data_IF_858593001709
#
_entry.id   IF_858593001709
#
_cell.length_a   1.000
_cell.length_b   1.000
_cell.length_c   1.000
_cell.angle_alpha   90.00
_cell.angle_beta   90.00
_cell.angle_gamma   90.00
#
_symmetry.space_group_name_H-M   'P 1'
#
loop_
_entity.id
_entity.type
_entity.pdbx_description
1 polymer ?
#
# COMPACT_ATOMS: atom_id res chain seq x y z
N UNK A 1 -16.96 -35.07 6.13
CA UNK A 1 -16.82 -34.25 7.48
C UNK A 1 -17.74 -33.00 6.87
N UNK A 2 -18.65 -32.30 7.79
CA UNK A 2 -19.59 -31.27 7.31
C UNK A 2 -18.83 -30.11 8.00
N UNK A 3 -18.13 -29.35 7.12
CA UNK A 3 -17.66 -28.59 7.84
C UNK A 3 -17.77 -27.17 7.19
N UNK A 4 -18.24 -26.21 7.92
CA UNK A 4 -18.84 -24.66 7.27
C UNK A 4 -17.73 -24.04 6.96
N UNK A 5 -18.39 -23.09 6.13
CA UNK A 5 -17.10 -22.01 5.37
C UNK A 5 -16.23 -21.16 6.37
N UNK A 6 -16.84 -21.32 7.52
CA UNK A 6 -16.36 -20.72 8.76
C UNK A 6 -15.21 -21.49 9.30
N UNK A 7 -15.43 -22.61 9.14
CA UNK A 7 -14.35 -23.65 9.50
C UNK A 7 -13.50 -23.64 8.41
N UNK A 8 -13.32 -23.60 6.85
CA UNK A 8 -12.43 -23.64 6.05
C UNK A 8 -11.94 -22.51 6.03
N UNK A 9 -12.63 -20.92 6.35
CA UNK A 9 -11.97 -19.85 6.42
C UNK A 9 -10.76 -19.85 7.31
N UNK A 10 -11.22 -20.62 8.94
CA UNK A 10 -10.22 -20.57 10.12
C UNK A 10 -9.13 -21.45 9.89
N UNK A 11 -9.38 -22.58 8.87
CA UNK A 11 -8.44 -23.34 8.78
C UNK A 11 -7.19 -23.39 7.40
N UNK A 12 -7.84 -21.16 6.82
CA UNK A 12 -7.13 -21.28 5.37
C UNK A 12 -7.39 -21.96 4.44
N UNK A 13 -8.64 -22.98 4.23
CA UNK A 13 -8.99 -23.92 3.27
C UNK A 13 -9.82 -23.27 2.38
N UNK A 14 -9.19 -21.63 1.53
CA UNK A 14 -9.62 -21.04 0.74
C UNK A 14 -9.13 -20.38 -0.45
N UNK A 15 -10.07 -20.21 -1.47
CA UNK A 15 -9.37 -19.65 -2.57
C UNK A 15 -9.57 -17.87 -2.12
N UNK A 16 -8.15 -17.56 -2.12
CA UNK A 16 -7.90 -15.84 -1.69
C UNK A 16 -8.27 -15.48 -3.00
N UNK A 17 -9.07 -14.43 -3.21
CA UNK A 17 -8.94 -12.84 -3.93
C UNK A 17 -8.54 -11.61 -3.82
N UNK A 18 -7.07 -11.25 -4.02
CA UNK A 18 -6.41 -10.01 -3.46
C UNK A 18 -7.34 -8.62 -4.06
N UNK A 19 -7.11 -7.07 -3.66
CA UNK A 19 -7.40 -6.18 -4.71
C UNK A 19 -6.48 -6.14 -5.81
N UNK A 20 -5.20 -6.03 -5.38
CA UNK A 20 -4.17 -6.13 -6.45
C UNK A 20 -4.16 -6.90 -7.77
N UNK A 21 -4.64 -8.18 -7.35
CA UNK A 21 -5.13 -9.48 -8.17
C UNK A 21 -6.32 -9.09 -8.89
N UNK A 22 -7.30 -8.49 -8.47
CA UNK A 22 -8.66 -7.90 -9.20
C UNK A 22 -7.90 -6.50 -10.01
N UNK A 23 -7.18 -5.91 -9.37
CA UNK A 23 -6.48 -4.92 -10.43
C UNK A 23 -5.95 -5.15 -11.74
N UNK A 24 -4.84 -6.14 -11.51
CA UNK A 24 -4.00 -6.86 -12.42
C UNK A 24 -5.24 -7.59 -13.39
N UNK A 25 -6.27 -8.31 -12.82
CA UNK A 25 -6.60 -8.85 -13.94
C UNK A 25 -7.45 -7.90 -14.94
N UNK A 26 -8.05 -6.93 -14.42
CA UNK A 26 -8.94 -6.17 -15.52
C UNK A 26 -7.77 -5.42 -16.19
N UNK A 27 -6.89 -5.30 -15.57
CA UNK A 27 -5.47 -4.42 -16.65
C UNK A 27 -4.68 -5.28 -17.68
N UNK A 28 -4.51 -6.80 -17.29
CA UNK A 28 -4.15 -7.37 -18.56
C UNK A 28 -4.06 -8.93 -17.85
N UNK A 29 -4.76 -9.46 -18.50
CA UNK A 29 -5.22 -11.15 -18.28
C UNK A 29 -4.10 -11.82 -18.39
N UNK A 30 -3.23 -11.88 -19.23
CA UNK A 30 -2.44 -12.39 -19.75
C UNK A 30 -0.75 -12.39 -18.36
N UNK A 31 -0.71 -11.23 -17.90
CA UNK A 31 -0.20 -10.40 -16.76
C UNK A 31 -0.41 -11.30 -15.68
N UNK A 32 -1.78 -11.05 -15.45
CA UNK A 32 -2.71 -11.91 -14.33
C UNK A 32 -2.33 -12.96 -14.15
N UNK A 33 -2.08 -13.76 -15.28
CA UNK A 33 -2.39 -15.41 -15.28
C UNK A 33 -0.86 -15.70 -15.53
N UNK A 34 0.21 -15.26 -15.64
CA UNK A 34 1.69 -15.32 -15.02
C UNK A 34 1.78 -15.30 -13.49
N UNK A 35 1.37 -14.04 -12.93
CA UNK A 35 1.35 -13.54 -11.63
C UNK A 35 0.72 -14.34 -10.42
N UNK A 36 -0.58 -14.66 -10.59
CA UNK A 36 -1.00 -15.60 -9.97
C UNK A 36 -1.82 -16.65 -9.98
N UNK A 37 -1.81 -17.01 -11.36
CA UNK A 37 -2.10 -18.31 -11.48
C UNK A 37 -0.69 -19.17 -11.11
N UNK A 38 0.25 -18.52 -12.25
CA UNK A 38 1.52 -19.36 -12.36
C UNK A 38 2.34 -18.76 -11.15
N UNK A 39 2.67 -18.32 -10.12
CA UNK A 39 3.00 -17.21 -9.16
C UNK A 39 4.75 -17.03 -9.84
N UNK A 40 4.44 -16.33 -11.10
CA UNK A 40 6.23 -15.82 -11.10
C UNK A 40 6.33 -14.62 -10.43
N UNK A 41 7.31 -14.58 -9.82
CA UNK A 41 7.12 -12.69 -9.39
C UNK A 41 9.12 -12.68 -9.95
N UNK A 42 8.80 -10.85 -10.16
CA UNK A 42 10.25 -10.38 -10.47
C UNK A 42 11.31 -10.55 -9.24
N UNK A 43 12.62 -11.11 -9.71
CA UNK A 43 13.43 -11.29 -8.21
C UNK A 43 13.66 -9.51 -7.50
N UNK A 44 13.72 -8.54 -8.33
CA UNK A 44 14.58 -7.30 -8.57
C UNK A 44 13.20 -6.60 -7.76
N UNK A 45 12.53 -6.21 -6.22
CA UNK A 45 11.89 -5.75 -5.71
C UNK A 45 12.16 -4.44 -6.27
N UNK A 46 10.78 -3.06 -7.06
CA UNK A 46 11.49 -2.32 -7.46
C UNK A 46 11.56 -0.80 -5.89
N UNK A 47 12.56 -0.20 -6.16
CA UNK A 47 13.01 0.85 -4.49
C UNK A 47 11.89 1.44 -4.39
N UNK A 48 10.80 2.43 -5.26
CA UNK A 48 10.16 2.75 -4.48
C UNK A 48 9.10 1.67 -3.58
N UNK A 49 8.86 0.77 -3.48
CA UNK A 49 8.05 0.28 -2.88
C UNK A 49 8.89 -0.59 -1.68
N UNK A 50 10.12 -0.95 -1.51
CA UNK A 50 10.57 -0.75 -0.03
C UNK A 50 10.90 0.27 0.62
N UNK A 51 11.20 0.98 0.64
CA UNK A 51 10.64 2.64 0.99
C UNK A 51 9.39 2.40 1.82
N UNK A 52 8.18 2.05 0.68
CA UNK A 52 6.94 1.97 1.53
C UNK A 52 6.60 0.96 2.26
N UNK A 53 7.61 0.11 2.29
CA UNK A 53 7.40 -1.10 3.69
C UNK A 53 8.39 -0.72 4.73
N UNK A 54 9.40 -0.16 4.73
CA UNK A 54 9.83 0.21 5.71
C UNK A 54 9.00 1.64 6.62
N UNK A 55 8.13 2.84 5.45
CA UNK A 55 7.36 3.43 6.27
C UNK A 55 6.28 3.07 6.93
N UNK A 56 5.44 2.05 6.18
CA UNK A 56 4.42 1.02 6.76
C UNK A 56 4.33 0.54 8.52
N UNK A 57 5.69 0.32 8.24
CA UNK A 57 6.37 -0.96 10.12
C UNK A 57 6.52 0.39 10.51
N UNK A 58 7.07 1.85 10.28
CA UNK A 58 7.33 3.02 11.03
C UNK A 58 6.14 3.37 11.69
N UNK A 59 5.03 3.28 10.83
CA UNK A 59 3.40 3.91 11.02
C UNK A 59 2.55 3.11 11.83
N UNK A 60 3.39 1.62 11.87
CA UNK A 60 2.68 0.86 12.76
C UNK A 60 2.99 0.81 14.22
N UNK A 61 4.26 0.85 14.37
CA UNK A 61 4.38 1.06 15.63
C UNK A 61 4.54 3.06 16.26
N UNK A 62 3.87 3.58 15.54
CA UNK A 62 3.86 4.96 16.01
C UNK A 62 1.84 4.43 16.52
N UNK A 63 1.30 4.12 15.63
CA UNK A 63 0.02 4.17 15.56
C UNK A 63 -0.46 2.60 16.30
N UNK A 64 0.29 1.72 17.10
CA UNK A 64 0.41 0.95 18.02
C UNK A 64 -0.77 0.95 19.37
N UNK A 65 -2.35 0.23 19.12
CA UNK A 65 -2.99 0.87 19.83
C UNK A 65 -2.61 0.03 21.62
N UNK A 66 -1.66 -0.68 21.55
CA UNK A 66 -0.97 -1.01 23.00
C UNK A 66 -0.08 0.09 23.38
N UNK A 67 0.19 1.00 22.92
CA UNK A 67 1.22 1.94 23.11
C UNK A 67 0.84 3.19 23.38
N UNK A 68 -0.35 3.47 22.48
CA UNK A 68 -1.03 5.00 22.40
C UNK A 68 -0.79 5.77 23.45
N UNK A 69 -1.02 5.52 24.80
CA UNK A 69 -0.97 6.33 26.07
C UNK A 69 0.56 6.45 26.44
N UNK A 70 1.44 5.78 25.60
CA UNK A 70 2.70 6.18 26.25
C UNK A 70 3.66 7.80 25.75
N UNK A 71 4.41 8.17 25.89
CA UNK A 71 5.36 9.19 25.57
C UNK A 71 5.25 9.23 24.16
N UNK A 72 4.55 9.69 23.64
CA UNK A 72 4.56 10.34 22.20
C UNK A 72 6.73 10.36 21.58
N UNK A 73 7.27 11.46 22.42
CA UNK A 73 8.71 11.32 21.26
C UNK A 73 9.55 9.79 21.89
N UNK A 74 9.08 9.02 22.82
CA UNK A 74 9.49 7.73 22.74
C UNK A 74 9.24 6.50 21.55
N UNK A 75 7.91 6.81 21.57
CA UNK A 75 6.99 6.54 20.39
C UNK A 75 7.64 6.45 19.01
N UNK A 76 7.35 8.13 18.67
CA UNK A 76 8.27 8.35 17.56
C UNK A 76 9.78 8.12 17.23
N UNK A 77 10.63 8.05 18.49
CA UNK A 77 12.29 7.46 18.19
C UNK A 77 12.02 6.18 17.86
N UNK A 78 10.89 4.94 18.50
CA UNK A 78 10.94 3.64 18.17
C UNK A 78 10.37 3.48 16.81
N UNK A 79 9.63 4.32 16.36
CA UNK A 79 9.11 4.06 14.94
C UNK A 79 10.27 4.65 13.88
N UNK A 80 10.90 5.58 13.93
CA UNK A 80 12.01 5.73 13.33
C UNK A 80 13.06 4.90 13.58
N UNK A 81 13.55 4.75 13.96
CA UNK A 81 14.77 3.09 14.45
C UNK A 81 14.01 1.95 13.81
N UNK A 82 12.63 1.96 13.72
CA UNK A 82 12.18 0.45 12.89
C UNK A 82 12.29 0.84 11.51
N UNK A 83 11.84 2.12 10.91
CA UNK A 83 12.36 2.43 9.66
C UNK A 83 13.33 2.46 9.04
N UNK A 84 14.54 2.97 10.36
CA UNK A 84 16.24 2.46 9.36
C UNK A 84 16.49 1.04 9.70
N UNK A 85 15.98 0.34 10.67
CA UNK A 85 16.40 -0.85 10.36
C UNK A 85 15.81 -2.09 9.20
N UNK A 86 14.55 -1.66 9.04
CA UNK A 86 14.13 -2.06 8.05
C UNK A 86 15.07 -1.87 6.56
N UNK A 87 14.95 -0.71 6.45
CA UNK A 87 16.09 0.08 5.50
C UNK A 87 17.79 -0.85 5.54
N UNK A 88 18.26 -1.19 6.56
CA UNK A 88 19.76 -1.25 6.19
C UNK A 88 19.56 -3.15 6.07
N UNK A 89 18.28 -3.81 6.41
CA UNK A 89 17.76 -5.54 5.99
C UNK A 89 17.83 -5.39 4.36
N UNK A 90 16.66 -4.46 4.12
CA UNK A 90 16.80 -4.42 2.55
C UNK A 90 17.85 -4.00 1.87
N UNK A 91 18.70 -3.43 2.29
CA UNK A 91 20.64 -3.11 2.11
C UNK A 91 21.09 -4.12 1.64
N UNK A 92 21.16 -5.04 3.22
CA UNK A 92 21.97 -6.67 3.08
C UNK A 92 21.42 -7.22 2.51
N UNK A 93 19.96 -7.43 2.14
CA UNK A 93 19.48 -8.30 1.03
C UNK A 93 19.58 -8.20 -0.59
N UNK A 94 19.98 -6.56 -0.98
CA UNK A 94 20.27 -6.29 -1.97
C UNK A 94 21.84 -7.13 -2.11
N UNK A 95 22.57 -6.39 -1.30
CA UNK A 95 24.23 -7.08 -1.41
C UNK A 95 24.38 -8.67 -1.73
N UNK A 96 23.39 -9.50 -0.60
CA UNK A 96 23.82 -10.74 -1.04
C UNK A 96 23.14 -11.20 -2.08
N UNK A 97 21.98 -10.74 -2.88
CA UNK A 97 21.54 -11.22 -3.93
C UNK A 97 22.62 -10.46 -5.05
N UNK A 98 23.61 -10.97 -5.39
CA UNK A 98 24.48 -10.88 -5.79
C UNK A 98 24.48 -9.57 -7.25
N UNK A 99 23.42 -8.36 -6.45
CA UNK A 99 23.38 -7.28 -7.46
C UNK A 99 24.95 -6.61 -7.64
N UNK A 100 25.54 -6.65 -6.95
CA UNK A 100 27.23 -6.01 -6.29
C UNK A 100 28.05 -6.40 -7.47
N UNK A 101 27.49 -7.16 -8.49
CA UNK A 101 28.93 -7.20 -9.80
C UNK A 101 29.18 -5.74 -10.60
N UNK A 102 28.33 -4.63 -10.09
CA UNK A 102 28.71 -3.36 -10.89
C UNK A 102 28.54 -2.28 -9.97
N UNK A 103 28.20 -2.36 -9.31
CA UNK A 103 27.54 -1.10 -8.17
C UNK A 103 28.27 -0.83 -6.29
N UNK A 104 29.35 -0.86 -6.58
CA UNK A 104 29.99 -0.49 -5.25
C UNK A 104 29.31 0.91 -4.27
N UNK A 105 29.74 1.88 -5.77
CA UNK A 105 29.79 3.04 -4.80
C UNK A 105 28.39 3.90 -4.68
N UNK A 106 27.72 3.87 -5.96
CA UNK A 106 26.52 4.37 -6.05
C UNK A 106 25.33 4.05 -4.82
N UNK A 107 25.34 2.87 -4.61
CA UNK A 107 24.46 1.87 -3.89
C UNK A 107 24.23 2.52 -2.51
N UNK A 108 25.14 2.60 -1.45
CA UNK A 108 25.56 2.91 -0.52
C UNK A 108 25.09 4.87 -0.33
N UNK A 109 25.59 5.40 -1.34
CA UNK A 109 24.61 6.84 -1.11
C UNK A 109 23.10 6.83 -1.17
N UNK A 110 22.63 5.93 -2.57
CA UNK A 110 21.51 6.16 -2.72
C UNK A 110 20.61 5.53 -1.49
N UNK A 111 21.02 4.51 -0.56
CA UNK A 111 20.57 3.66 0.48
C UNK A 111 20.61 4.92 2.04
N UNK A 112 21.57 6.05 1.72
CA UNK A 112 21.89 6.80 2.95
C UNK A 112 20.77 8.19 2.61
N UNK A 113 21.03 8.66 1.77
CA UNK A 113 19.55 9.23 0.86
C UNK A 113 18.77 9.24 1.27
N UNK A 114 17.98 7.80 1.07
CA UNK A 114 16.53 6.99 1.41
C UNK A 114 16.40 7.34 2.75
N UNK A 115 17.21 6.84 3.85
CA UNK A 115 17.87 6.64 5.01
C UNK A 115 17.19 8.16 5.79
N UNK A 116 17.96 9.14 5.55
CA UNK A 116 17.86 10.57 5.61
C UNK A 116 16.45 11.25 5.80
N UNK A 117 15.45 11.03 3.83
CA UNK A 117 14.15 10.98 3.67
C UNK A 117 13.63 10.59 4.62
N UNK A 118 13.70 9.57 4.59
CA UNK A 118 12.71 8.94 5.54
C UNK A 118 12.90 9.10 6.62
N UNK A 119 13.67 9.42 7.91
CA UNK A 119 13.62 9.89 8.87
C UNK A 119 13.46 11.71 8.89
N UNK A 120 13.55 12.20 8.18
CA UNK A 120 13.02 13.39 8.05
C UNK A 120 11.19 13.88 7.94
N UNK A 121 10.90 12.92 6.92
CA UNK A 121 9.79 12.32 6.72
C UNK A 121 8.77 12.05 7.57
N UNK A 122 9.04 11.30 8.39
CA UNK A 122 8.98 10.61 10.04
C UNK A 122 9.04 11.55 10.94
N UNK A 123 9.87 12.24 11.21
CA UNK A 123 10.20 13.12 12.01
C UNK A 123 9.55 14.61 12.06
N UNK A 124 9.44 15.00 10.83
CA UNK A 124 8.33 16.16 10.88
C UNK A 124 6.63 15.94 11.15
N UNK A 125 6.62 14.52 10.57
CA UNK A 125 4.97 14.19 10.36
C UNK A 125 4.56 13.71 11.75
N UNK A 126 5.38 12.94 13.07
CA UNK A 126 5.35 12.78 13.98
C UNK A 126 5.11 13.87 15.00
N UNK A 127 6.36 14.89 15.13
CA UNK A 127 6.33 15.96 16.03
C UNK A 127 5.29 17.51 15.58
N UNK A 128 4.93 17.43 14.21
CA UNK A 128 4.25 18.90 13.66
C UNK A 128 3.36 18.32 13.17
N UNK A 129 3.27 17.09 12.66
CA UNK A 129 1.51 16.89 11.89
C UNK A 129 0.49 15.82 12.32
N UNK A 130 0.88 14.95 13.40
CA UNK A 130 0.67 14.23 13.96
C UNK A 130 -0.63 14.55 15.70
N UNK A 131 0.49 15.36 15.85
CA UNK A 131 -0.63 15.69 17.24
C UNK A 131 -1.48 16.89 17.21
N UNK A 132 -1.67 17.18 15.89
CA UNK A 132 -3.03 17.80 15.59
C UNK A 132 -4.15 17.23 14.21
N UNK A 133 -3.69 16.26 13.49
CA UNK A 133 -3.71 15.85 12.50
C UNK A 133 -4.43 14.36 13.28
N UNK A 134 -4.24 13.90 14.40
CA UNK A 134 -4.88 12.74 15.00
C UNK A 134 -5.57 13.36 16.39
N UNK A 135 -6.13 14.31 16.43
CA UNK A 135 -7.13 14.78 17.32
C UNK A 135 -8.53 14.17 16.70
N UNK A 136 -9.15 13.73 18.46
CA UNK A 136 -10.59 12.87 17.79
C UNK A 136 -10.28 11.62 17.16
N UNK A 137 -9.28 11.27 17.14
CA UNK A 137 -8.74 9.77 16.24
C UNK A 137 -8.41 8.99 17.55
N UNK A 138 -8.65 7.61 17.57
CA UNK A 138 -8.18 6.36 17.88
C UNK A 138 -8.01 5.41 17.45
N UNK A 139 -6.49 4.76 17.35
CA UNK A 139 -5.95 3.90 16.51
C UNK A 139 -7.18 2.47 17.33
N UNK A 140 -7.35 1.45 16.91
CA UNK A 140 -8.02 0.23 17.41
C UNK A 140 -7.29 -1.16 17.21
N UNK A 141 -6.42 -1.02 15.61
CA UNK A 141 -5.61 -2.13 15.05
C UNK A 141 -4.70 -1.71 14.17
N UNK A 142 -3.92 -2.17 13.68
CA UNK A 142 -2.64 -1.87 12.75
C UNK A 142 -2.54 -3.20 12.18
N UNK A 143 -1.99 -2.73 10.96
CA UNK A 143 -1.23 -3.99 10.19
C UNK A 143 -2.15 -5.55 10.07
N UNK A 144 -3.55 -5.15 10.08
CA UNK A 144 -4.59 -6.49 10.82
C UNK A 144 -4.98 -7.08 9.19
N UNK A 145 -5.34 -8.35 8.78
CA UNK A 145 -5.42 -9.12 7.87
C UNK A 145 -7.57 -9.59 7.54
N UNK A 146 -7.78 -9.65 7.02
CA UNK A 146 -9.30 -10.53 7.31
C UNK A 146 -9.32 -10.61 5.63
N UNK A 147 -10.46 -11.75 5.94
CA UNK A 147 -10.72 -12.87 4.98
C UNK A 147 -12.61 -13.13 5.12
N UNK A 148 -13.02 -12.46 4.17
CA UNK A 148 -14.79 -13.00 3.47
C UNK A 148 -14.89 -13.32 2.87
N UNK A 149 -16.03 -14.17 2.70
CA UNK A 149 -16.41 -15.04 1.66
C UNK A 149 -17.13 -14.45 0.67
N UNK A 150 -16.75 -14.62 -1.10
CA UNK A 150 -17.56 -14.00 -1.60
C UNK A 150 -19.15 -14.46 -2.15
N UNK A 151 -20.09 -13.80 -1.89
CA UNK A 151 -21.36 -14.09 -2.74
C UNK A 151 -21.65 -14.73 -4.17
N UNK A 152 -22.41 -15.25 -4.55
CA UNK A 152 -22.87 -15.88 -5.45
C UNK A 152 -23.76 -14.60 -6.29
N UNK A 153 -23.03 -13.76 -7.27
CA UNK A 153 -24.44 -12.64 -7.88
C UNK A 153 -25.21 -13.71 -8.91
N UNK A 154 -24.72 -14.21 -9.40
CA UNK A 154 -25.76 -14.48 -10.46
C UNK A 154 -26.81 -16.31 -9.86
N UNK A 155 -26.20 -16.71 -9.07
CA UNK A 155 -27.08 -17.60 -8.34
C UNK A 155 -27.88 -17.01 -6.78
N UNK A 156 -27.17 -16.00 -6.30
CA UNK A 156 -27.78 -15.66 -5.13
C UNK A 156 -26.97 -16.51 -3.77
N UNK A 157 -26.64 -17.83 -4.11
CA UNK A 157 -26.03 -18.29 -3.29
C UNK A 157 -24.61 -17.44 -1.98
N UNK A 158 -24.64 -18.06 -1.11
CA UNK A 158 -23.89 -17.07 -0.30
C UNK A 158 -22.32 -17.40 -0.66
N UNK A 159 -21.75 -18.25 -1.16
CA UNK A 159 -20.28 -18.41 -1.51
C UNK A 159 -20.61 -18.93 -3.06
N UNK A 160 -18.82 -18.42 -3.40
CA UNK A 160 -18.65 -19.07 -4.79
C UNK A 160 -17.53 -19.99 -4.62
N UNK A 161 -17.81 -21.17 -5.25
CA UNK A 161 -16.62 -22.32 -4.82
C UNK A 161 -15.63 -22.40 -5.70
N UNK A 162 -14.57 -22.68 -5.97
CA UNK A 162 -13.20 -22.87 -6.44
C UNK A 162 -12.75 -24.40 -6.91
N UNK A 163 -12.90 -25.05 -7.57
CA UNK A 163 -12.46 -26.09 -8.44
C UNK A 163 -11.00 -26.40 -8.90
N UNK A 164 -10.06 -25.37 -9.15
CA UNK A 164 -9.04 -25.51 -9.56
C UNK A 164 -7.86 -26.22 -9.11
N UNK A 165 -6.75 -26.95 -9.83
CA UNK A 165 -5.84 -27.46 -9.77
C UNK A 165 -5.50 -27.25 -8.02
N UNK A 166 -4.65 -25.84 -7.83
CA UNK A 166 -4.43 -25.45 -6.84
C UNK A 166 -5.39 -25.93 -5.64
N UNK A 167 -6.49 -25.62 -5.64
CA UNK A 167 -7.93 -25.59 -4.69
C UNK A 167 -7.78 -27.16 -4.39
N UNK A 168 -7.57 -28.30 -5.12
CA UNK A 168 -7.45 -29.87 -5.40
C UNK A 168 -6.53 -30.16 -4.10
N UNK A 169 -5.04 -29.52 -4.38
CA UNK A 169 -3.98 -29.55 -4.38
C UNK A 169 -3.76 -29.49 -2.43
N UNK A 170 -4.33 -27.92 -2.35
CA UNK A 170 -4.76 -27.70 -1.03
C UNK A 170 -5.39 -28.30 -0.32
N UNK A 171 -6.76 -28.88 -0.66
CA UNK A 171 -7.37 -29.75 -0.25
C UNK A 171 -6.59 -31.31 0.43
N UNK A 172 -6.21 -31.75 -0.96
CA UNK A 172 -5.37 -33.09 -0.24
C UNK A 172 -4.43 -32.89 0.86
N UNK A 173 -3.34 -31.67 0.94
CA UNK A 173 -2.49 -31.84 1.44
C UNK A 173 -3.43 -31.80 3.26
N UNK A 174 -4.20 -31.05 2.99
CA UNK A 174 -5.13 -31.01 4.35
C UNK A 174 -5.61 -31.85 5.15
N UNK A 175 -6.04 -32.75 4.04
CA UNK A 175 -7.03 -34.31 4.24
C UNK A 175 -6.38 -35.10 3.87
N UNK A 176 -5.24 -35.15 3.77
CA UNK A 176 -4.02 -36.59 3.61
C UNK A 176 -4.77 -37.52 2.45
N UNK A 177 -4.69 -36.59 1.27
CA UNK A 177 -5.25 -37.26 -0.04
C UNK A 177 -6.99 -37.97 -0.23
N UNK A 178 -7.46 -37.61 1.03
CA UNK A 178 -9.54 -37.86 1.13
C UNK A 178 -9.84 -36.65 0.54
N UNK A 179 -10.01 -36.66 -0.79
CA UNK A 179 -11.10 -35.72 -2.23
C UNK A 179 -12.33 -36.30 -1.70
N UNK A 180 -13.26 -37.34 -1.22
CA UNK A 180 -14.59 -37.70 -0.46
C UNK A 180 -15.36 -36.72 -0.60
N UNK A 181 -15.14 -36.01 0.47
CA UNK A 181 -15.66 -34.13 0.47
C UNK A 181 -15.81 -33.21 -0.12
N UNK A 182 -14.85 -33.48 -1.19
CA UNK A 182 -14.28 -32.13 -1.85
C UNK A 182 -15.25 -31.56 -2.70
N UNK A 183 -15.82 -30.33 -2.55
CA UNK A 183 -17.14 -29.97 -3.62
C UNK A 183 -16.46 -28.89 -3.70
N UNK A 184 -15.03 -28.30 -3.92
CA UNK A 184 -14.07 -27.05 -4.19
C UNK A 184 -14.13 -26.38 -3.00
N UNK A 185 -13.03 -25.07 -2.49
CA UNK A 185 -12.44 -24.03 -1.59
C UNK A 185 -13.54 -22.81 -1.93
N UNK A 186 -13.88 -22.02 -0.44
CA UNK A 186 -15.16 -21.39 -0.95
C UNK A 186 -13.93 -19.92 -1.76
N UNK A 187 -14.22 -19.17 -2.50
CA UNK A 187 -13.94 -18.37 -2.87
C UNK A 187 -13.92 -16.88 -1.90
N UNK A 188 -13.10 -16.53 -1.31
CA UNK A 188 -13.08 -15.39 -0.19
C UNK A 188 -12.30 -14.14 -1.03
N UNK A 189 -12.63 -13.15 -0.38
CA UNK A 189 -11.94 -11.70 -0.66
C UNK A 189 -10.99 -11.43 0.53
N UNK A 190 -9.49 -11.38 0.81
CA UNK A 190 -8.78 -11.32 1.69
C UNK A 190 -7.97 -10.00 1.42
N UNK A 191 -7.64 -9.34 2.00
CA UNK A 191 -6.53 -7.98 2.46
C UNK A 191 -6.01 -7.69 3.59
N UNK A 192 -5.46 -6.32 3.67
CA UNK A 192 -4.57 -6.53 5.00
C UNK A 192 -4.83 -4.60 5.33
N UNK A 193 -4.97 -4.05 6.21
CA UNK A 193 -5.10 -2.71 6.39
C UNK A 193 -4.49 -2.35 7.20
N UNK A 194 -3.54 -1.25 6.44
CA UNK A 194 -2.75 -0.62 7.47
C UNK A 194 -2.79 -0.17 8.85
N UNK A 195 -3.98 0.30 9.01
CA UNK A 195 -4.57 0.47 10.16
C UNK A 195 -6.11 0.96 10.03
N UNK A 196 -6.73 -0.05 11.55
CA UNK A 196 -8.36 1.14 11.74
C UNK A 196 -8.45 1.37 12.92
N UNK A 197 -9.33 2.91 12.89
CA UNK A 197 -9.02 3.75 13.47
C UNK A 197 -10.56 3.72 14.55
N UNK A 198 -11.16 4.59 15.56
CA UNK A 198 -12.34 5.10 15.55
C UNK A 198 -12.44 6.83 15.97
N UNK A 199 -13.31 7.93 15.35
CA UNK A 199 -13.56 8.90 15.89
C UNK A 199 -14.14 9.33 16.69
N UNK A 200 -14.40 10.20 17.41
CA UNK A 200 -15.17 11.08 18.37
C UNK A 200 -16.48 10.21 18.88
N UNK A 201 -17.19 10.38 17.55
CA UNK A 201 -18.45 9.45 17.64
C UNK A 201 -18.41 8.16 17.53
N UNK A 202 -17.50 7.47 18.06
CA UNK A 202 -17.52 5.57 17.65
C UNK A 202 -17.44 4.96 16.40
N UNK A 203 -17.42 5.95 15.26
CA UNK A 203 -17.34 5.38 13.95
C UNK A 203 -16.35 4.93 13.58
N UNK A 204 -16.10 3.87 12.68
CA UNK A 204 -14.96 3.18 12.11
C UNK A 204 -14.52 3.75 10.71
N UNK A 205 -13.30 3.74 10.69
CA UNK A 205 -12.34 4.41 9.44
C UNK A 205 -11.26 3.64 9.44
N UNK A 206 -11.35 2.74 7.94
CA UNK A 206 -10.02 2.17 7.47
C UNK A 206 -8.46 3.70 7.25
N UNK A 207 -7.81 3.85 7.98
CA UNK A 207 -6.44 4.40 7.39
C UNK A 207 -6.03 3.66 6.47
N UNK A 208 -5.77 4.23 5.11
CA UNK A 208 -4.41 3.65 4.13
C UNK A 208 -2.90 5.29 4.20
N UNK A 209 -2.13 4.56 4.19
CA UNK A 209 -1.14 5.43 4.37
C UNK A 209 -0.27 5.25 3.09
N UNK A 210 0.11 6.33 2.40
CA UNK A 210 0.49 6.68 0.85
C UNK A 210 1.73 7.57 1.15
N UNK A 211 2.64 7.29 0.51
CA UNK A 211 3.62 8.26 0.14
C UNK A 211 4.52 8.42 -1.62
N UNK A 212 3.99 9.57 -1.53
CA UNK A 212 3.94 10.18 -3.52
C UNK A 212 4.76 10.92 -3.35
N UNK A 213 5.75 11.70 -4.49
CA UNK A 213 6.29 12.32 -5.04
C UNK A 213 5.85 13.67 -4.65
N UNK A 214 4.70 13.78 -5.33
CA UNK A 214 3.75 15.20 -5.05
C UNK A 214 2.57 14.54 -4.69
N UNK A 215 1.71 15.60 -4.03
CA UNK A 215 0.64 15.05 -3.38
C UNK A 215 -0.25 15.56 -4.59
N UNK A 216 -1.24 14.96 -4.81
CA UNK A 216 -2.30 15.22 -5.47
C UNK A 216 -2.99 16.46 -5.31
N UNK A 217 -4.10 16.81 -6.65
CA UNK A 217 -4.84 18.21 -6.26
C UNK A 217 -6.08 17.80 -6.28
N UNK A 218 -6.12 16.47 -7.12
CA UNK A 218 -7.57 15.67 -7.25
C UNK A 218 -7.51 14.09 -6.78
N UNK A 219 -8.66 14.01 -5.97
CA UNK A 219 -9.24 12.68 -5.10
C UNK A 219 -10.45 11.95 -5.92
N UNK A 220 -11.02 12.76 -6.94
CA UNK A 220 -12.35 11.70 -7.62
C UNK A 220 -12.09 10.69 -7.87
N UNK A 221 -10.49 10.00 -7.91
CA UNK A 221 -10.45 8.80 -8.31
C UNK A 221 -10.68 7.91 -7.09
N UNK A 222 -9.82 8.24 -5.81
CA UNK A 222 -11.12 7.47 -4.52
C UNK A 222 -12.20 7.26 -4.42
N UNK A 223 -13.02 7.60 -5.03
CA UNK A 223 -14.17 7.37 -4.91
C UNK A 223 -14.41 6.41 -6.02
N UNK A 224 -13.63 6.56 -7.15
CA UNK A 224 -13.74 5.27 -8.21
C UNK A 224 -12.94 3.97 -7.93
N UNK A 225 -11.78 4.22 -6.43
CA UNK A 225 -11.27 3.14 -6.37
C UNK A 225 -11.60 1.86 -5.86
N UNK A 226 -11.25 0.79 -6.43
CA UNK A 226 -11.64 -0.65 -6.13
C UNK A 226 -11.19 -0.72 -4.91
N UNK A 227 -9.96 -0.66 -4.38
CA UNK A 227 -9.38 -1.11 -2.65
C UNK A 227 -10.83 -0.38 -1.88
N UNK A 228 -10.37 0.69 -1.84
CA UNK A 228 -11.45 1.84 -0.62
C UNK A 228 -13.30 1.16 -0.54
N UNK A 229 -13.83 0.78 -1.87
CA UNK A 229 -14.95 0.18 -1.56
C UNK A 229 -15.01 -1.50 -1.20
N UNK A 230 -14.38 -2.30 -1.20
CA UNK A 230 -14.01 -3.32 -1.38
C UNK A 230 -13.96 -3.68 0.24
N UNK A 231 -12.71 -3.00 1.07
CA UNK A 231 -12.73 -3.17 2.07
C UNK A 231 -13.51 -2.90 3.34
N UNK A 232 -13.96 -1.83 2.99
CA UNK A 232 -15.56 -0.99 3.44
C UNK A 232 -16.70 -2.00 3.60
N UNK A 233 -16.70 -3.20 2.37
CA UNK A 233 -17.75 -3.63 2.43
C UNK A 233 -17.39 -5.21 3.12
N UNK A 234 -15.95 -5.21 3.05
CA UNK A 234 -15.74 -6.58 3.41
C UNK A 234 -15.86 -6.45 5.12
N UNK A 235 -15.07 -5.67 5.71
CA UNK A 235 -15.44 -5.39 7.54
C UNK A 235 -16.84 -4.77 7.59
N UNK A 236 -17.51 -4.50 6.91
CA UNK A 236 -19.10 -4.47 7.19
C UNK A 236 -19.94 -5.71 6.98
N UNK A 237 -19.40 -6.43 6.49
CA UNK A 237 -19.73 -7.89 6.17
C UNK A 237 -18.91 -8.88 7.23
N UNK A 238 -17.98 -8.51 8.21
CA UNK A 238 -17.83 -9.00 9.02
C UNK A 238 -18.06 -8.71 10.25
N UNK A 239 -19.54 -7.65 10.28
CA UNK A 239 -20.01 -6.99 11.47
C UNK A 239 -19.35 -5.65 11.87
N UNK A 240 -18.41 -4.99 11.43
CA UNK A 240 -18.07 -3.68 11.21
C UNK A 240 -18.58 -2.65 11.21
N UNK A 241 -19.09 -1.29 11.60
CA UNK A 241 -19.73 -0.35 11.05
C UNK A 241 -18.94 0.43 10.73
N UNK A 242 -17.96 0.03 9.39
CA UNK A 242 -16.76 1.04 9.37
C UNK A 242 -17.50 1.99 8.11
N UNK A 243 -17.32 3.26 8.03
CA UNK A 243 -17.99 4.62 7.55
C UNK A 243 -17.13 4.27 6.05
N UNK A 244 -15.97 4.26 6.33
CA UNK A 244 -14.95 4.52 5.22
C UNK A 244 -13.96 4.69 5.22
N UNK A 245 -13.03 5.60 4.61
CA UNK A 245 -11.35 5.43 4.24
C UNK A 245 -11.26 6.59 4.73
N UNK A 246 -9.67 7.00 5.10
CA UNK A 246 -8.78 8.15 5.74
C UNK A 246 -7.52 7.80 4.70
N UNK A 247 -7.76 8.28 3.41
CA UNK A 247 -6.43 8.11 2.34
C UNK A 247 -5.64 9.51 3.14
N UNK A 248 -4.36 8.75 3.84
CA UNK A 248 -3.53 10.08 3.72
C UNK A 248 -2.00 9.63 2.86
N UNK A 249 -1.75 10.95 2.38
CA UNK A 249 -0.67 10.66 1.39
C UNK A 249 0.64 11.88 2.46
N UNK A 250 1.73 10.88 2.12
CA UNK A 250 2.85 11.65 2.43
C UNK A 250 3.88 12.14 1.39
N UNK A 251 3.69 13.46 1.24
CA UNK A 251 4.89 13.81 0.46
C UNK A 251 6.58 13.10 0.68
N UNK A 252 7.24 12.71 -0.84
CA UNK A 252 8.39 11.84 -0.24
C UNK A 252 9.65 13.37 -0.28
N UNK A 253 9.40 14.17 0.58
CA UNK A 253 9.93 15.42 1.29
C UNK A 253 9.27 15.68 2.33
N UNK A 254 10.13 16.56 3.16
CA UNK A 254 10.07 17.33 4.20
C UNK A 254 10.32 18.82 4.86
N UNK A 255 9.91 19.63 5.30
CA UNK A 255 10.21 20.94 5.27
C UNK A 255 11.62 21.16 5.51
N UNK A 256 12.30 21.84 4.89
CA UNK A 256 13.56 22.09 5.10
C UNK A 256 13.74 23.99 5.68
N UNK A 257 14.74 24.46 6.24
CA UNK A 257 15.13 25.90 6.60
C UNK A 257 15.33 26.39 5.11
N UNK A 258 14.28 27.40 5.23
CA UNK A 258 14.41 28.55 4.29
C UNK A 258 15.13 29.08 3.60
N UNK A 259 15.83 28.99 2.15
CA UNK A 259 17.14 28.92 1.90
C UNK A 259 17.56 30.73 1.61
N UNK A 260 18.72 30.72 2.76
CA UNK A 260 19.20 32.22 2.67
C UNK A 260 20.19 32.48 1.29
N UNK A 261 19.90 33.39 0.46
CA UNK A 261 20.53 34.35 -0.23
C UNK A 261 21.83 34.34 0.27
N UNK A 262 23.13 34.18 -0.70
CA UNK A 262 24.55 34.77 -0.15
C UNK A 262 24.65 35.77 0.03
N UNK A 263 24.00 36.76 -0.62
CA UNK A 263 23.95 38.38 -0.60
C UNK A 263 22.18 38.67 -0.68
N UNK A 264 22.05 39.75 -0.08
CA UNK A 264 20.66 40.44 -0.56
C UNK A 264 20.33 40.39 -2.03
N UNK A 265 19.18 39.77 -2.41
CA UNK A 265 19.56 39.62 -3.75
C UNK A 265 17.66 40.39 -4.22
N UNK A 266 17.76 41.70 -4.55
CA UNK A 266 16.51 42.25 -5.15
C UNK A 266 15.84 42.42 -3.69
N UNK A 267 16.73 43.29 -2.70
CA UNK A 267 15.63 43.54 -1.66
C UNK A 267 16.05 42.46 -0.59
N UNK A 268 15.92 40.95 -0.57
CA UNK A 268 15.41 39.74 -0.15
C UNK A 268 17.05 39.37 0.19
N UNK A 269 16.74 38.87 2.04
CA UNK A 269 17.83 37.96 2.31
C UNK A 269 17.15 36.31 2.02
N UNK A 270 15.73 36.53 1.74
CA UNK A 270 15.47 34.87 1.61
C UNK A 270 15.55 34.44 0.37
N UNK A 271 15.41 33.42 0.06
CA UNK A 271 15.43 32.92 -1.88
C UNK A 271 14.04 32.96 -2.01
N UNK A 272 13.27 33.21 -2.79
CA UNK A 272 11.93 32.99 -3.53
C UNK A 272 12.19 32.45 -4.64
N UNK A 273 13.00 30.87 -4.41
CA UNK A 273 12.88 30.12 -5.40
C UNK A 273 11.75 28.79 -5.18
N UNK A 274 10.66 28.91 -5.77
CA UNK A 274 9.67 27.69 -5.76
C UNK A 274 9.82 26.17 -5.71
N UNK A 275 11.15 25.70 -5.92
CA UNK A 275 11.77 24.88 -5.95
C UNK A 275 13.07 24.58 -4.80
N UNK A 276 12.38 24.94 -3.58
CA UNK A 276 12.78 24.59 -2.19
C UNK A 276 11.87 23.98 -1.38
N UNK A 277 12.48 22.67 -1.05
CA UNK A 277 11.43 22.15 0.31
C UNK A 277 11.08 22.92 1.42
N UNK A 278 10.27 24.13 1.38
CA UNK A 278 10.36 24.54 2.75
C UNK A 278 8.56 24.99 2.67
N UNK A 279 8.00 24.97 4.35
CA UNK A 279 6.71 24.83 4.33
C UNK A 279 6.19 26.41 4.75
N UNK A 280 4.95 26.51 4.79
CA UNK A 280 4.45 28.34 4.58
C UNK A 280 4.66 28.67 6.53
N UNK A 281 4.92 27.74 7.24
CA UNK A 281 4.99 28.41 8.67
C UNK A 281 6.23 28.90 8.76
N UNK A 282 7.51 28.15 8.78
CA UNK A 282 9.01 28.14 8.74
C UNK A 282 9.58 28.74 7.97
N UNK A 283 9.06 29.03 6.21
CA UNK A 283 8.86 30.48 5.68
C UNK A 283 8.84 32.05 6.26
N UNK A 284 7.32 31.55 6.38
CA UNK A 284 6.84 33.14 7.09
C UNK A 284 7.29 33.37 8.90
N UNK A 285 7.87 32.43 9.49
CA UNK A 285 8.67 33.04 10.75
C UNK A 285 9.78 33.28 10.01
N UNK A 286 10.60 32.63 8.99
CA UNK A 286 12.20 33.29 9.44
C UNK A 286 11.96 34.84 8.45
N UNK A 287 11.17 35.10 7.46
CA UNK A 287 10.93 36.31 6.67
C UNK A 287 10.44 37.63 7.74
N UNK A 288 9.43 37.25 8.49
CA UNK A 288 8.97 38.12 9.37
C UNK A 288 10.16 38.46 10.66
N UNK A 289 11.03 37.35 11.12
CA UNK A 289 11.95 37.65 12.06
C UNK A 289 13.30 37.96 11.78
N UNK A 290 13.82 37.61 10.03
CA UNK A 290 15.59 37.68 10.33
C UNK A 290 15.23 39.13 9.10
N UNK A 291 14.25 39.12 8.66
CA UNK A 291 13.99 40.12 7.01
C UNK A 291 12.74 41.15 7.11
N UNK A 292 12.29 41.99 8.73
CA UNK A 292 11.37 42.16 8.42
C UNK A 292 10.73 42.90 7.79
N UNK A 293 12.35 44.45 7.41
CA UNK A 293 11.82 45.22 6.55
C UNK A 293 11.08 44.82 4.96
N UNK A 294 12.20 43.92 4.82
CA UNK A 294 11.57 42.98 3.30
C UNK A 294 9.81 42.05 3.07
N UNK A 295 10.02 41.41 4.36
CA UNK A 295 8.61 41.05 4.40
C UNK A 295 7.23 42.37 4.64
N UNK A 296 7.43 43.23 5.18
CA UNK A 296 6.53 44.56 5.65
C UNK A 296 6.35 45.28 4.31
N UNK A 297 7.06 45.01 3.46
CA UNK A 297 7.42 45.70 1.91
C UNK A 297 6.51 44.57 0.74
N UNK A 298 6.10 43.56 1.35
CA UNK A 298 5.67 42.56 0.46
C UNK A 298 6.30 41.85 -0.62
N UNK A 299 7.39 41.92 -0.26
CA UNK A 299 8.70 41.26 -1.44
C UNK A 299 8.50 39.73 -1.04
N UNK A 300 7.89 39.48 -0.36
CA UNK A 300 7.56 37.72 0.02
C UNK A 300 6.41 37.35 -0.42
N UNK A 301 5.24 37.75 -0.61
CA UNK A 301 3.72 37.99 -0.12
C UNK A 301 3.67 36.92 -1.64
N UNK A 302 4.52 36.68 -2.71
CA UNK A 302 3.75 35.68 -3.63
C UNK A 302 4.21 34.45 -3.35
N UNK A 303 5.45 34.21 -3.16
CA UNK A 303 6.27 32.79 -1.98
C UNK A 303 5.18 32.65 -1.10
N UNK A 304 5.06 33.17 0.10
CA UNK A 304 3.78 33.27 0.99
C UNK A 304 2.73 32.45 0.47
N UNK A 305 2.06 33.24 -0.42
CA UNK A 305 0.92 32.56 -1.43
C UNK A 305 0.95 31.47 -2.20
N UNK A 306 2.19 30.90 -2.38
CA UNK A 306 2.58 29.95 -3.18
C UNK A 306 2.79 28.71 -2.47
N UNK A 307 3.49 29.18 -0.65
CA UNK A 307 3.70 27.80 -0.53
C UNK A 307 2.14 27.50 0.25
N UNK A 308 1.25 28.51 0.56
CA UNK A 308 -0.24 28.18 1.08
C UNK A 308 -0.69 27.80 0.26
N UNK A 309 -0.64 27.69 -0.91
CA UNK A 309 -1.50 27.11 -1.91
C UNK A 309 -1.28 25.49 -2.78
N UNK A 310 -0.35 25.66 -3.21
CA UNK A 310 0.59 24.95 -3.79
C UNK A 310 1.83 23.85 -3.04
N UNK A 311 2.62 24.45 -2.99
CA UNK A 311 3.56 23.72 -2.55
C UNK A 311 3.88 23.29 -0.55
N UNK A 312 3.26 23.72 0.09
CA UNK A 312 3.48 23.57 1.56
C UNK A 312 2.96 22.73 1.88
N UNK A 313 2.21 21.77 1.18
CA UNK A 313 1.94 20.54 1.36
C UNK A 313 2.65 19.36 1.61
N UNK A 314 3.01 19.14 2.80
CA UNK A 314 3.99 17.71 2.29
C UNK A 314 3.19 16.82 3.16
N UNK A 315 1.82 16.75 3.39
CA UNK A 315 0.68 15.54 3.85
C UNK A 315 -0.64 16.13 3.31
N UNK A 316 -1.41 15.45 3.03
CA UNK A 316 -2.70 15.99 3.08
C UNK A 316 -3.78 14.22 3.50
N UNK A 317 -4.99 14.37 4.66
CA UNK A 317 -5.60 13.48 4.55
C UNK A 317 -6.99 14.05 3.67
N UNK A 318 -7.73 12.70 3.04
CA UNK A 318 -9.18 12.49 2.37
C UNK A 318 -10.11 11.41 2.90
N UNK A 319 -11.04 11.97 3.23
CA UNK A 319 -11.81 11.26 4.16
C UNK A 319 -13.00 10.89 2.85
N UNK A 320 -12.75 9.88 2.69
CA UNK A 320 -13.95 9.14 1.71
C UNK A 320 -15.34 7.95 2.58
N UNK A 321 -16.61 8.43 2.18
CA UNK A 321 -17.31 7.70 2.95
C UNK A 321 -18.27 7.18 1.86
N UNK A 322 -18.42 5.53 2.25
CA UNK A 322 -19.64 4.64 1.53
C UNK A 322 -20.85 4.26 1.92
N UNK A 323 -21.90 4.74 1.13
CA UNK A 323 -23.26 4.24 1.39
C UNK A 323 -23.45 3.18 1.40
N UNK A 324 -24.52 2.89 1.91
CA UNK A 324 -25.02 1.28 1.58
C UNK A 324 -24.81 0.69 0.38
N UNK A 325 -25.61 1.69 -0.89
CA UNK A 325 -26.17 1.01 -1.50
C UNK A 325 -24.70 0.62 -2.59
N UNK A 326 -24.04 1.78 -2.25
CA UNK A 326 -22.39 1.43 -2.97
C UNK A 326 -22.02 0.17 -2.46
N UNK A 327 -21.99 -0.32 -1.27
CA UNK A 327 -21.76 -1.38 -0.74
C UNK A 327 -22.32 -2.37 -1.77
N UNK A 328 -23.78 -2.57 -1.85
CA UNK A 328 -24.02 -3.59 -2.40
C UNK A 328 -23.46 -3.80 -4.28
N UNK A 329 -23.49 -2.88 -5.11
CA UNK A 329 -23.02 -2.92 -6.03
C UNK A 329 -21.82 -3.53 -5.73
N UNK A 330 -20.76 -2.96 -4.85
CA UNK A 330 -19.40 -3.29 -4.58
C UNK A 330 -19.09 -5.05 -4.72
N UNK A 331 -20.42 -5.64 -3.66
CA UNK A 331 -20.28 -7.02 -3.35
C UNK A 331 -20.49 -7.87 -4.94
N UNK A 332 -21.98 -7.16 -5.75
CA UNK A 332 -22.03 -7.80 -7.10
C UNK A 332 -20.54 -7.63 -7.76
N UNK A 333 -19.72 -6.56 -7.94
CA UNK A 333 -18.67 -6.07 -8.94
C UNK A 333 -17.68 -7.46 -8.49
N UNK A 334 -17.06 -7.40 -7.09
CA UNK A 334 -16.67 -8.36 -6.55
C UNK A 334 -16.82 -9.96 -6.74
N UNK A 335 -17.96 -10.29 -6.64
CA UNK A 335 -18.82 -11.45 -7.48
C UNK A 335 -18.26 -11.85 -8.64
N UNK A 336 -18.84 -10.74 -9.37
CA UNK A 336 -18.80 -11.03 -11.16
C UNK A 336 -17.29 -10.97 -11.51
N UNK A 337 -16.21 -10.41 -10.66
CA UNK A 337 -14.83 -10.48 -11.01
C UNK A 337 -14.51 -11.81 -10.42
N UNK A 338 -14.59 -11.84 -9.64
CA UNK A 338 -14.59 -13.63 -8.68
C UNK A 338 -14.66 -14.57 -9.86
N UNK A 339 -16.02 -15.13 -9.93
CA UNK A 339 -16.60 -15.87 -11.08
C UNK A 339 -16.13 -15.85 -12.36
N UNK A 340 -15.12 -14.58 -12.92
CA UNK A 340 -14.28 -14.69 -14.21
C UNK A 340 -12.93 -15.56 -14.00
N UNK A 341 -12.83 -15.00 -12.76
CA UNK A 341 -11.26 -15.40 -12.41
C UNK A 341 -10.75 -16.86 -11.98
N UNK A 342 -11.98 -17.71 -11.61
CA UNK A 342 -12.12 -18.83 -11.38
C UNK A 342 -12.74 -19.82 -12.37
N UNK A 343 -12.95 -19.21 -13.44
CA UNK A 343 -13.58 -19.95 -14.49
C UNK A 343 -12.41 -21.01 -15.06
N UNK A 344 -12.23 -21.72 -15.11
CA UNK A 344 -11.55 -22.90 -16.09
C UNK A 344 -11.50 -22.24 -17.83
N UNK A 345 -12.94 -21.79 -18.19
CA UNK A 345 -12.88 -21.41 -19.66
C UNK A 345 -12.29 -20.47 -19.75
N UNK A 346 -11.78 -19.86 -18.78
CA UNK A 346 -11.19 -18.08 -19.17
C UNK A 346 -9.95 -18.05 -20.32
N UNK A 347 -10.91 -17.28 -21.32
CA UNK A 347 -9.51 -16.63 -22.22
C UNK A 347 -8.48 -15.71 -21.83
N UNK A 348 -7.52 -16.16 -21.76
CA UNK A 348 -6.25 -15.73 -21.79
C UNK A 348 -5.27 -14.66 -22.74
N UNK A 349 -5.51 -13.61 -22.47
CA UNK A 349 -4.63 -12.71 -23.93
C UNK A 349 -3.67 -11.22 -22.89
N UNK A 350 -3.22 -11.06 -23.73
CA UNK A 350 -2.30 -9.52 -23.62
C UNK A 350 -3.69 -8.70 -24.03
N UNK A 351 -3.40 -7.56 -23.14
CA UNK A 351 -4.36 -6.11 -23.08
C UNK A 351 -3.00 -5.37 -23.53
N UNK A 352 -2.56 -5.46 -24.72
CA UNK A 352 -1.15 -4.69 -25.00
C UNK A 352 -2.11 -2.92 -25.16
N UNK A 353 -0.79 -2.15 -24.51
CA UNK A 353 -1.16 -0.85 -24.26
C UNK A 353 -0.08 0.15 -24.06
N UNK A 354 0.17 0.86 -24.99
CA UNK A 354 1.63 2.27 -24.31
C UNK A 354 1.82 1.96 -22.74
N UNK A 355 0.98 2.51 -22.52
CA UNK A 355 1.03 2.62 -20.97
C UNK A 355 1.60 1.58 -20.03
N UNK A 356 0.25 0.64 -19.87
CA UNK A 356 0.13 -0.21 -19.42
C UNK A 356 1.39 -1.64 -19.58
N UNK A 357 1.95 -1.63 -21.16
CA UNK A 357 3.44 -2.46 -20.91
C UNK A 357 4.57 -1.74 -20.59
N UNK A 358 4.58 -0.16 -20.87
CA UNK A 358 5.76 0.63 -20.25
C UNK A 358 6.76 0.24 -19.07
N UNK A 359 5.76 -0.42 -18.30
CA UNK A 359 6.31 -0.25 -17.10
C UNK A 359 6.13 -1.86 -16.19
N UNK A 360 5.82 -2.77 -17.37
CA UNK A 360 5.05 -4.12 -17.13
C UNK A 360 6.52 -4.90 -17.05
N UNK A 361 6.58 -5.50 -15.76
CA UNK A 361 7.67 -6.23 -15.48
C UNK A 361 7.85 -7.83 -16.25
N UNK A 362 6.98 -7.80 -17.06
CA UNK A 362 6.45 -8.97 -17.68
C UNK A 362 6.05 -8.54 -19.47
N UNK A 363 6.90 -7.62 -19.60
CA UNK A 363 6.99 -6.93 -21.21
C UNK A 363 8.06 -7.66 -22.02
N UNK A 364 8.93 -8.42 -21.50
CA UNK A 364 10.16 -9.40 -22.22
C UNK A 364 9.32 -10.46 -22.69
N UNK A 365 8.69 -11.22 -21.44
CA UNK A 365 8.29 -12.77 -21.72
C UNK A 365 6.63 -12.74 -22.86
N UNK A 366 6.32 -11.11 -22.37
CA UNK A 366 5.22 -11.22 -23.47
C UNK A 366 5.67 -11.34 -25.20
N UNK A 367 6.77 -9.96 -25.40
CA UNK A 367 7.37 -10.22 -26.46
C UNK A 367 7.35 -11.18 -26.70
N UNK A 368 8.27 -12.30 -26.06
CA UNK A 368 8.46 -13.49 -26.84
C UNK A 368 7.57 -14.52 -27.51
N UNK A 369 6.29 -14.33 -25.88
CA UNK A 369 4.80 -15.24 -26.48
C UNK A 369 4.29 -14.65 -27.97
N UNK A 370 4.49 -13.49 -27.93
CA UNK A 370 4.23 -12.75 -29.28
C UNK A 370 4.47 -13.18 -30.62
N UNK A 371 5.63 -13.44 -30.35
CA UNK A 371 6.93 -14.12 -31.43
C UNK A 371 7.08 -15.21 -31.60
N UNK A 372 6.59 -16.26 -30.80
CA UNK A 372 5.98 -17.78 -30.59
C UNK A 372 7.27 -17.83 -30.39
N UNK A 373 8.34 -17.02 -29.39
CA UNK A 373 9.41 -17.61 -29.00
C UNK A 373 9.59 -17.97 -27.65
N UNK A 374 10.18 -18.26 -26.86
CA UNK A 374 10.77 -19.16 -25.93
C UNK A 374 10.93 -18.20 -24.30
N UNK A 375 9.36 -17.96 -24.49
CA UNK A 375 9.00 -17.17 -23.17
C UNK A 375 9.08 -17.75 -22.02
N UNK A 376 9.25 -19.23 -21.98
CA UNK A 376 9.06 -20.27 -20.16
C UNK A 376 11.02 -20.34 -20.00
N UNK A 377 11.73 -19.98 -20.97
CA UNK A 377 13.47 -19.67 -20.24
C UNK A 377 13.38 -18.26 -19.53
N UNK A 378 12.42 -17.76 -20.32
CA UNK A 378 12.45 -16.33 -19.77
C UNK A 378 11.92 -16.46 -18.29
N UNK A 379 10.77 -16.84 -17.80
CA UNK A 379 10.12 -16.97 -16.71
C UNK A 379 10.79 -17.94 -15.84
N UNK A 380 11.52 -19.35 -16.33
CA UNK A 380 11.98 -19.94 -15.24
C UNK A 380 13.73 -19.73 -15.26
N UNK A 381 14.38 -19.63 -16.34
CA UNK A 381 15.96 -20.12 -16.13
C UNK A 381 16.69 -18.78 -16.34
N UNK A 382 16.11 -17.91 -16.78
CA UNK A 382 16.81 -16.31 -17.32
C UNK A 382 17.06 -15.89 -15.91
N UNK A 383 16.79 -16.10 -14.62
CA UNK A 383 17.08 -15.53 -13.18
C UNK A 383 16.49 -14.01 -12.88
N UNK A 384 15.49 -13.51 -14.52
CA UNK A 384 14.46 -12.63 -14.03
C UNK A 384 13.39 -12.54 -13.05
N UNK A 385 12.80 -13.99 -12.92
CA UNK A 385 11.89 -14.19 -12.06
C UNK A 385 11.77 -15.34 -11.39
N UNK A 386 11.61 -15.59 -10.28
CA UNK A 386 11.25 -17.01 -9.10
C UNK A 386 10.20 -17.36 -9.56
N UNK A 387 9.09 -18.29 -9.50
CA UNK A 387 8.35 -19.12 -8.84
C UNK A 387 7.98 -19.49 -7.41
N UNK A 388 7.10 -18.52 -7.31
CA UNK A 388 7.25 -18.64 -5.71
C UNK A 388 5.81 -19.96 -5.12
N UNK A 389 6.23 -20.03 -3.80
CA UNK A 389 5.26 -20.89 -3.45
C UNK A 389 3.81 -20.37 -3.31
N UNK A 390 2.64 -20.40 -3.13
CA UNK A 390 1.67 -19.58 -2.73
C UNK A 390 1.23 -19.20 -1.77
N UNK A 391 0.93 -17.90 -1.51
CA UNK A 391 1.02 -17.31 -0.32
C UNK A 391 0.47 -17.98 0.67
N UNK A 392 -0.43 -19.01 0.81
CA UNK A 392 -1.24 -19.81 1.79
C UNK A 392 0.02 -21.20 2.46
N UNK A 393 1.01 -21.48 1.14
CA UNK A 393 2.28 -22.11 1.82
C UNK A 393 3.10 -21.54 2.99
N UNK A 394 3.48 -20.32 2.86
CA UNK A 394 4.06 -19.28 3.18
C UNK A 394 3.40 -18.99 4.61
N UNK A 395 3.93 -19.87 5.34
CA UNK A 395 3.83 -19.03 6.85
C UNK A 395 3.95 -17.59 7.50
N UNK A 396 3.89 -16.61 6.63
CA UNK A 396 4.48 -15.27 7.01
C UNK A 396 3.67 -15.28 8.90
N UNK A 397 5.23 -15.15 9.02
CA UNK A 397 5.09 -14.95 10.89
C UNK A 397 3.76 -13.98 10.97
N UNK A 398 2.55 -14.07 11.26
CA UNK A 398 1.79 -13.30 11.94
C UNK A 398 2.37 -12.59 12.42
N UNK A 399 2.37 -10.97 12.35
CA UNK A 399 2.59 -9.77 13.52
C UNK A 399 1.09 -9.40 13.94
N UNK A 400 0.49 -10.64 14.08
CA UNK A 400 -0.41 -10.87 14.98
C UNK A 400 -0.08 -10.67 16.60
N UNK A 401 0.17 -9.77 17.08
CA UNK A 401 0.13 -9.83 18.82
C UNK A 401 -0.77 -11.21 19.06
N UNK A 402 -0.07 -11.75 19.61
CA UNK A 402 -1.12 -12.47 20.63
C UNK A 402 -1.94 -12.06 21.53
N UNK A 403 -3.45 -11.23 21.14
CA UNK A 403 -4.35 -10.72 21.99
C UNK A 403 -4.55 -11.26 22.93
N UNK A 404 -3.60 -12.14 24.04
CA UNK A 404 -4.62 -12.81 25.60
C UNK A 404 -5.86 -12.74 25.10
N UNK A 405 -6.38 -14.06 26.41
CA UNK A 405 -7.89 -13.84 26.96
C UNK A 405 -7.61 -12.75 27.96
#
# INVERSE_FOLDING_TARGET
>A
MDLSVDDLIERKLVHEIHTSERRSFKACRRRWDWLFRQNYYPKVTAKPLEFGVAFHAAMEVYYDPETWDWDREVIAAKAIATFVSICEEQKANAIAAGQSSMLENGVEEDYQERVELGKGMLGFYFKDVAPQADRGWKPIRVEIGFMVAIPNPETGEEHIWCKCSQCEERWAKAFNGDMSSFIGLPVVYAGRLDMLAQDENGKYYIFDWKTARTISQDYEFLYLDDQISSYVWALRKLGLDVRGFVYHEQRKAFPQAPQKNKTRRLGRLFSVNKNQSTDYDSYLKAVSEEDTAAYQEGLYDEMLTYLKEVAGLFWLRHQVIKSTEELIETEKHIGYEALDMVDPALRIYPSAGRFGCSFCAFRQPCLEANSAGDYQFILNDSGLFEQREHYYVRQEASTESKGGE
#
